data_IF_774579839785
#
_entry.id   IF_774579839785
#
_cell.length_a   1.000
_cell.length_b   1.000
_cell.length_c   1.000
_cell.angle_alpha   90.00
_cell.angle_beta   90.00
_cell.angle_gamma   90.00
#
_symmetry.space_group_name_H-M   'P 1'
#
loop_
_entity.id
_entity.type
_entity.pdbx_description
1 polymer ?
#
# COMPACT_ATOMS: atom_id res chain seq x y z
N UNK A 1 -1.20 -24.41 -23.57
CA UNK A 1 -1.22 -23.31 -22.95
C UNK A 1 -0.79 -22.56 -22.75
N UNK A 2 0.52 -22.33 -22.96
CA UNK A 2 1.49 -21.02 -23.02
C UNK A 2 1.12 -20.12 -24.43
N UNK A 3 0.75 -20.96 -25.39
CA UNK A 3 0.59 -20.32 -26.65
C UNK A 3 -1.17 -19.42 -26.72
N UNK A 4 -2.26 -20.10 -25.98
CA UNK A 4 -3.49 -19.63 -25.55
C UNK A 4 -3.12 -18.34 -24.75
N UNK A 5 -2.33 -18.64 -23.73
CA UNK A 5 -2.19 -17.53 -22.97
C UNK A 5 -1.81 -16.25 -23.13
N UNK A 6 -0.97 -16.56 -23.90
CA UNK A 6 -0.45 -15.40 -24.77
C UNK A 6 -1.05 -14.95 -25.69
N UNK A 7 -1.79 -15.36 -26.66
CA UNK A 7 -2.67 -15.30 -27.51
C UNK A 7 -4.19 -13.69 -27.02
N UNK A 8 -4.61 -14.72 -25.80
CA UNK A 8 -5.58 -13.91 -24.81
C UNK A 8 -4.91 -12.61 -24.16
N UNK A 9 -3.22 -12.65 -24.03
CA UNK A 9 -2.81 -11.42 -23.21
C UNK A 9 -2.77 -9.78 -24.28
N UNK A 10 -2.62 -10.45 -25.58
CA UNK A 10 -2.50 -9.65 -26.67
C UNK A 10 -3.91 -9.24 -26.96
N UNK A 11 -5.41 -10.27 -27.19
CA UNK A 11 -6.38 -9.54 -27.33
C UNK A 11 -6.79 -8.88 -26.12
N UNK A 12 -6.70 -8.95 -24.96
CA UNK A 12 -6.60 -8.25 -23.27
C UNK A 12 -6.30 -6.97 -23.72
N UNK A 13 -4.78 -6.69 -24.17
CA UNK A 13 -4.42 -5.56 -24.54
C UNK A 13 -4.55 -4.22 -25.76
N UNK A 14 -4.92 -5.11 -26.46
CA UNK A 14 -5.85 -4.55 -27.60
C UNK A 14 -7.21 -3.90 -27.56
N UNK A 15 -8.15 -4.53 -26.78
CA UNK A 15 -9.69 -4.46 -26.04
C UNK A 15 -8.99 -2.95 -25.19
N UNK A 16 -7.99 -3.13 -24.53
CA UNK A 16 -8.12 -2.09 -23.30
C UNK A 16 -7.69 -0.88 -24.01
N UNK A 17 -6.43 -1.18 -25.01
CA UNK A 17 -6.54 0.36 -25.67
C UNK A 17 -7.66 0.55 -26.65
N UNK A 18 -8.57 0.34 -27.32
CA UNK A 18 -9.09 0.90 -27.97
C UNK A 18 -10.74 0.40 -27.20
N UNK A 19 -10.52 0.30 -25.63
CA UNK A 19 -11.99 0.51 -25.02
C UNK A 19 -11.91 2.26 -24.40
N UNK A 20 -12.87 2.32 -24.26
CA UNK A 20 -13.31 3.82 -23.66
C UNK A 20 -12.53 4.26 -22.13
N UNK A 21 -12.33 2.89 -21.26
CA UNK A 21 -12.03 2.56 -20.23
C UNK A 21 -10.42 3.48 -20.43
N UNK A 22 -9.59 3.12 -21.17
CA UNK A 22 -8.11 3.71 -21.50
C UNK A 22 -8.06 5.37 -21.66
N UNK A 23 -9.34 5.80 -21.31
CA UNK A 23 -8.86 7.42 -20.95
C UNK A 23 -9.27 7.47 -19.92
N UNK A 24 -9.17 6.52 -18.87
CA UNK A 24 -9.20 6.67 -17.13
C UNK A 24 -7.70 6.96 -16.70
N UNK A 25 -6.37 6.16 -17.66
CA UNK A 25 -5.21 6.54 -17.08
C UNK A 25 -4.13 7.73 -17.92
N UNK A 26 -5.19 8.38 -18.79
CA UNK A 26 -5.43 9.81 -19.01
C UNK A 26 -5.18 10.89 -18.27
N UNK A 27 -4.22 10.99 -17.33
CA UNK A 27 -4.31 12.42 -15.94
C UNK A 27 -4.40 13.66 -16.71
N UNK A 28 -4.12 14.31 -17.86
CA UNK A 28 -4.21 15.18 -19.12
C UNK A 28 -5.52 15.53 -18.64
N UNK A 29 -6.42 14.99 -18.36
CA UNK A 29 -7.92 14.76 -18.71
C UNK A 29 -8.58 15.36 -17.35
N UNK A 30 -7.78 15.18 -16.60
CA UNK A 30 -8.43 15.67 -15.40
C UNK A 30 -7.63 17.10 -14.88
N UNK A 31 -8.99 17.95 -14.08
CA UNK A 31 -8.62 19.45 -14.37
C UNK A 31 -7.17 19.60 -13.14
N UNK A 32 -6.73 20.39 -12.90
CA UNK A 32 -5.65 20.56 -12.14
C UNK A 32 -5.63 20.67 -10.95
N UNK A 33 -6.97 21.77 -10.57
CA UNK A 33 -7.14 21.63 -9.14
C UNK A 33 -7.43 20.09 -8.37
N UNK A 34 -7.99 19.46 -8.96
CA UNK A 34 -8.16 18.03 -8.75
C UNK A 34 -6.63 17.47 -8.48
N UNK A 35 -5.74 17.45 -9.72
CA UNK A 35 -4.62 17.21 -9.39
C UNK A 35 -3.82 17.76 -7.93
N UNK A 36 -3.95 18.98 -7.79
CA UNK A 36 -3.65 19.43 -6.69
C UNK A 36 -3.86 18.68 -4.64
N UNK A 37 -4.92 18.66 -5.01
CA UNK A 37 -5.71 17.57 -4.00
C UNK A 37 -5.06 16.73 -3.74
N UNK A 38 -4.16 16.20 -4.43
CA UNK A 38 -3.67 14.80 -4.14
C UNK A 38 -1.91 14.65 -4.10
N UNK A 39 -1.98 15.81 -4.44
CA UNK A 39 0.00 16.22 -4.29
C UNK A 39 0.31 16.66 -2.66
N UNK A 40 1.46 16.46 -2.40
CA UNK A 40 2.00 17.29 -1.08
C UNK A 40 1.50 19.22 -1.21
N UNK A 41 1.41 19.28 -0.47
CA UNK A 41 1.20 20.43 -0.39
C UNK A 41 2.42 21.74 -0.72
N UNK A 42 2.41 22.86 -1.60
CA UNK A 42 3.22 23.59 -2.27
C UNK A 42 4.13 22.34 -3.57
N UNK A 43 3.71 21.85 -3.97
CA UNK A 43 4.03 20.89 -4.88
C UNK A 43 3.27 21.49 -6.24
N UNK A 44 4.00 21.86 -7.36
CA UNK A 44 3.25 22.07 -8.84
C UNK A 44 3.12 21.19 -9.60
N UNK A 45 1.83 20.84 -10.01
CA UNK A 45 1.51 19.37 -10.65
C UNK A 45 2.21 19.55 -12.06
N UNK A 46 2.74 20.20 -12.42
CA UNK A 46 3.31 20.66 -13.72
C UNK A 46 5.18 19.66 -13.51
N UNK A 47 5.83 19.96 -12.40
CA UNK A 47 6.66 19.80 -11.64
C UNK A 47 6.76 17.95 -11.30
N UNK A 48 5.49 17.57 -10.39
CA UNK A 48 5.06 15.92 -10.65
C UNK A 48 5.17 15.02 -12.01
N UNK A 49 4.42 15.96 -12.86
CA UNK A 49 4.35 14.88 -14.23
C UNK A 49 5.75 14.96 -14.74
N UNK A 50 6.39 15.90 -14.98
CA UNK A 50 7.69 15.78 -15.53
C UNK A 50 8.54 14.96 -14.80
N UNK A 51 8.22 14.53 -13.35
CA UNK A 51 9.60 13.75 -12.81
C UNK A 51 9.08 12.41 -12.67
N UNK A 52 7.53 12.23 -12.76
CA UNK A 52 7.20 10.88 -13.12
C UNK A 52 7.36 10.33 -14.50
N UNK A 53 7.48 11.23 -15.47
CA UNK A 53 8.02 10.45 -16.82
C UNK A 53 9.56 10.11 -16.93
N UNK A 54 10.27 11.35 -16.03
CA UNK A 54 11.89 11.07 -15.99
C UNK A 54 11.86 8.85 -15.20
N UNK A 55 13.00 9.23 -16.01
CA UNK A 55 13.69 7.85 -15.68
C UNK A 55 14.80 7.45 -14.56
N UNK A 56 15.91 8.97 -14.30
CA UNK A 56 16.27 9.34 -13.36
C UNK A 56 15.57 10.01 -11.91
N UNK A 57 16.16 9.56 -10.45
CA UNK A 57 15.38 10.59 -9.42
C UNK A 57 14.39 9.66 -8.82
N UNK A 58 14.28 8.53 -8.05
CA UNK A 58 13.33 7.74 -7.87
C UNK A 58 13.13 8.56 -6.77
N UNK A 59 13.90 9.11 -5.47
CA UNK A 59 13.32 9.52 -4.84
C UNK A 59 13.00 10.62 -4.97
N UNK A 60 12.99 11.70 -5.90
CA UNK A 60 12.65 12.79 -6.30
C UNK A 60 11.36 12.75 -6.76
N UNK A 61 10.58 11.20 -7.50
CA UNK A 61 9.29 11.22 -8.02
C UNK A 61 8.35 11.29 -6.98
N UNK A 62 9.15 10.30 -5.74
CA UNK A 62 7.83 10.15 -4.55
C UNK A 62 8.45 11.56 -3.81
N UNK A 63 8.85 11.91 -3.50
CA UNK A 63 8.82 13.49 -2.53
C UNK A 63 8.19 14.33 -3.93
N UNK A 64 8.05 14.34 -4.91
CA UNK A 64 6.96 15.44 -5.79
C UNK A 64 5.60 15.12 -5.89
N UNK A 65 5.33 13.85 -5.42
CA UNK A 65 3.95 13.89 -5.08
C UNK A 65 3.52 12.21 -6.50
N UNK A 66 4.48 11.53 -6.58
CA UNK A 66 4.16 10.35 -7.46
C UNK A 66 3.00 9.55 -6.94
N UNK A 67 3.18 8.82 -5.82
CA UNK A 67 2.44 8.28 -5.02
C UNK A 67 0.55 9.05 -5.33
N UNK A 68 0.66 9.99 -5.10
CA UNK A 68 -0.61 10.86 -5.35
C UNK A 68 -1.46 10.86 -6.69
N UNK A 69 -0.48 10.85 -7.39
CA UNK A 69 -1.30 10.67 -8.82
C UNK A 69 -0.96 8.85 -9.08
N UNK A 70 -0.92 8.48 -8.46
CA UNK A 70 -1.47 6.87 -7.99
C UNK A 70 -2.83 6.86 -7.64
N UNK A 71 -2.97 7.34 -6.60
CA UNK A 71 -4.14 7.67 -5.93
C UNK A 71 -5.24 8.18 -6.50
N UNK A 72 -5.29 9.50 -7.58
CA UNK A 72 -5.90 9.95 -8.69
C UNK A 72 -6.17 9.10 -9.65
N UNK A 73 -5.12 8.19 -10.07
CA UNK A 73 -5.57 7.12 -11.14
C UNK A 73 -6.26 6.02 -10.81
N UNK A 74 -5.80 5.76 -9.34
CA UNK A 74 -7.25 4.33 -9.05
C UNK A 74 -8.18 5.12 -8.91
N UNK A 75 -8.27 6.36 -8.35
CA UNK A 75 -10.01 6.87 -8.40
C UNK A 75 -10.51 6.99 -9.68
N UNK A 76 -9.76 7.00 -10.86
CA UNK A 76 -10.10 7.56 -12.20
C UNK A 76 -11.05 5.67 -12.45
N UNK A 77 -9.99 5.08 -12.35
CA UNK A 77 -10.23 3.84 -12.43
C UNK A 77 -11.40 2.84 -11.96
N UNK A 78 -11.36 3.35 -10.41
CA UNK A 78 -13.10 2.63 -9.88
C UNK A 78 -13.84 3.33 -10.27
N UNK A 79 -14.38 4.68 -11.33
CA UNK A 79 -15.38 4.87 -11.95
C UNK A 79 -15.28 3.97 -13.14
N UNK A 80 -13.81 3.36 -13.89
CA UNK A 80 -14.65 2.52 -15.24
C UNK A 80 -14.62 0.75 -14.80
N UNK A 81 -14.59 0.78 -13.52
CA UNK A 81 -14.99 -0.85 -12.86
C UNK A 81 -14.15 -1.81 -13.29
N UNK A 82 -12.70 -1.90 -13.13
CA UNK A 82 -11.82 -2.60 -12.59
C UNK A 82 -12.14 -2.96 -11.13
N UNK A 83 -11.90 -4.08 -10.47
CA UNK A 83 -12.02 -5.22 -9.76
C UNK A 83 -10.71 -5.06 -8.47
N UNK A 84 -9.41 -5.23 -9.41
CA UNK A 84 -8.47 -4.78 -8.04
C UNK A 84 -7.21 -3.69 -9.07
N UNK A 85 -7.19 -2.95 -7.82
CA UNK A 85 -6.13 -1.92 -8.26
C UNK A 85 -4.92 -2.08 -7.19
N UNK A 86 -4.08 -2.05 -7.47
CA UNK A 86 -2.69 -1.86 -6.86
C UNK A 86 -2.02 -0.29 -6.81
N UNK A 87 -2.06 0.13 -5.75
CA UNK A 87 -1.06 2.09 -5.90
C UNK A 87 0.08 1.30 -4.45
N UNK A 88 1.24 1.87 -4.82
CA UNK A 88 2.85 1.42 -4.18
C UNK A 88 3.66 2.80 -4.23
N UNK A 89 4.25 2.65 -3.24
CA UNK A 89 5.09 3.42 -3.03
C UNK A 89 6.53 2.57 -4.17
N UNK A 90 7.30 3.42 -4.22
CA UNK A 90 8.57 2.59 -5.33
C UNK A 90 9.15 2.41 -3.86
N UNK A 91 9.65 1.10 -4.38
CA UNK A 91 11.04 0.38 -3.27
C UNK A 91 12.59 0.92 -4.16
N UNK A 92 12.94 1.29 -3.06
CA UNK A 92 14.53 2.15 -3.49
C UNK A 92 15.10 1.33 -1.99
N UNK A 93 16.45 0.35 -2.66
CA UNK A 93 17.27 0.41 -1.28
C UNK A 93 17.79 1.31 -0.67
N UNK A 94 17.65 1.41 1.10
CA UNK A 94 18.32 2.01 1.22
C UNK A 94 17.50 3.82 1.85
N UNK A 95 16.65 3.72 1.43
CA UNK A 95 16.12 4.70 0.69
C UNK A 95 14.53 4.82 0.93
N UNK A 96 13.87 5.97 0.95
CA UNK A 96 11.99 5.57 1.25
C UNK A 96 11.43 5.22 2.82
N UNK A 97 10.35 4.04 2.84
CA UNK A 97 10.45 3.53 3.60
C UNK A 97 11.54 2.27 3.75
N UNK A 98 12.05 1.67 3.18
CA UNK A 98 13.46 1.29 3.34
C UNK A 98 14.54 1.57 4.55
N UNK A 99 13.78 2.23 5.35
CA UNK A 99 14.82 2.60 6.46
C UNK A 99 15.79 2.27 6.97
N UNK A 100 17.44 2.55 7.04
CA UNK A 100 18.31 2.22 7.67
C UNK A 100 19.25 2.81 8.23
N UNK A 101 18.83 4.29 8.27
CA UNK A 101 19.41 5.47 9.55
C UNK A 101 18.20 6.22 9.98
N UNK A 102 17.97 7.31 11.28
CA UNK A 102 17.18 8.13 11.09
C UNK A 102 15.91 8.15 10.72
N UNK A 103 15.28 6.79 10.71
CA UNK A 103 13.99 5.99 10.80
C UNK A 103 12.59 6.70 10.95
N UNK A 104 13.13 7.90 12.08
CA UNK A 104 11.71 8.06 12.61
C UNK A 104 11.56 9.41 11.82
N UNK A 105 12.71 10.26 11.56
CA UNK A 105 12.34 11.53 10.59
C UNK A 105 12.06 11.14 8.97
N UNK A 106 12.48 10.29 8.71
CA UNK A 106 12.45 9.06 7.12
C UNK A 106 10.82 9.20 7.21
N UNK A 107 10.31 8.23 8.28
CA UNK A 107 9.02 7.69 8.11
C UNK A 107 8.02 9.02 8.38
N UNK A 108 8.50 9.61 8.85
CA UNK A 108 7.48 11.14 9.14
C UNK A 108 7.24 11.79 7.61
N UNK A 109 8.66 11.71 7.35
CA UNK A 109 8.65 12.33 5.35
C UNK A 109 7.22 11.57 4.83
N UNK A 110 7.62 10.48 4.55
CA UNK A 110 7.30 9.84 3.98
C UNK A 110 5.64 9.53 4.56
N UNK A 111 5.46 9.09 5.28
CA UNK A 111 3.69 9.16 6.13
C UNK A 111 3.16 10.91 5.43
N UNK A 112 4.03 12.02 5.26
CA UNK A 112 3.30 13.17 4.62
C UNK A 112 3.10 13.28 3.43
N UNK A 113 3.39 12.23 2.85
CA UNK A 113 3.48 11.44 1.01
C UNK A 113 2.38 10.89 1.02
N UNK A 114 1.86 10.15 2.01
CA UNK A 114 1.07 9.21 2.03
C UNK A 114 -0.37 9.43 2.45
N UNK A 115 -0.32 10.68 3.32
CA UNK A 115 -1.49 10.37 4.12
C UNK A 115 -2.99 11.51 3.57
N UNK A 116 -2.66 12.76 2.81
CA UNK A 116 -3.71 13.65 2.29
C UNK A 116 -3.79 12.94 0.68
N UNK A 117 -2.87 12.00 -0.40
CA UNK A 117 -3.71 11.20 -1.40
C UNK A 117 -4.83 10.23 -0.97
N UNK A 118 -4.37 9.63 0.57
CA UNK A 118 -5.04 8.73 1.08
C UNK A 118 -6.44 8.82 1.44
N UNK A 119 -6.54 10.02 1.81
CA UNK A 119 -7.70 10.99 2.36
C UNK A 119 -8.28 11.38 1.37
N UNK A 120 -7.80 12.13 0.50
CA UNK A 120 -8.38 12.40 -0.89
C UNK A 120 -8.90 11.62 -1.44
N UNK A 121 -8.11 10.50 -1.65
CA UNK A 121 -8.83 8.98 -2.79
C UNK A 121 -10.28 8.69 -1.64
N UNK A 122 -10.64 8.48 -0.68
CA UNK A 122 -11.60 8.39 0.64
C UNK A 122 -12.63 9.14 0.20
N UNK A 123 -12.30 10.28 0.32
CA UNK A 123 -12.76 11.31 -0.05
C UNK A 123 -14.21 11.39 -1.35
N UNK A 124 -13.25 11.55 -2.28
CA UNK A 124 -13.28 11.46 -3.82
C UNK A 124 -14.23 10.22 -3.72
N UNK A 125 -14.14 9.45 -3.35
CA UNK A 125 -14.88 8.09 -3.63
C UNK A 125 -16.32 7.76 -3.24
N UNK A 126 -16.17 8.42 -1.60
CA UNK A 126 -17.47 9.19 -0.82
C UNK A 126 -18.13 10.00 -1.85
N UNK A 127 -17.79 10.87 -2.22
CA UNK A 127 -18.59 11.99 -2.88
C UNK A 127 -18.96 11.53 -4.35
N UNK A 128 -18.28 10.40 -5.03
CA UNK A 128 -19.37 10.18 -5.96
C UNK A 128 -19.89 8.43 -5.86
N UNK A 129 -20.11 8.27 -4.32
CA UNK A 129 -20.73 7.43 -3.86
C UNK A 129 -20.71 5.90 -3.91
N UNK A 130 -19.12 5.98 -4.43
CA UNK A 130 -18.30 4.72 -4.89
C UNK A 130 -17.56 3.80 -3.27
N UNK A 131 -17.31 4.71 -2.48
CA UNK A 131 -16.50 4.24 -1.29
C UNK A 131 -17.53 2.72 -0.82
N UNK A 132 -18.82 2.77 -0.88
CA UNK A 132 -19.35 1.77 -0.22
C UNK A 132 -19.32 0.10 -0.69
N UNK A 133 -18.62 0.16 -2.01
CA UNK A 133 -18.65 -0.75 -3.12
C UNK A 133 -16.80 -0.99 -3.28
N UNK A 134 -16.34 0.00 -2.39
CA UNK A 134 -14.68 -0.20 -2.98
C UNK A 134 -13.87 -0.03 -1.67
N UNK A 135 -13.60 -1.21 -1.24
CA UNK A 135 -12.82 -1.28 0.04
C UNK A 135 -11.29 -1.16 -0.38
N UNK A 136 -10.22 -0.13 0.33
CA UNK A 136 -9.63 0.30 0.42
C UNK A 136 -8.54 -0.52 1.48
N UNK A 137 -7.42 -0.74 1.27
CA UNK A 137 -6.53 -1.56 2.33
C UNK A 137 -5.39 -0.74 2.16
N UNK A 138 -4.87 -0.04 3.08
CA UNK A 138 -3.62 0.41 3.52
C UNK A 138 -2.56 -0.67 4.05
N UNK A 139 -2.03 -0.96 3.69
CA UNK A 139 -0.70 -2.26 4.26
C UNK A 139 0.46 -2.11 4.18
N UNK A 140 1.70 -2.89 4.69
CA UNK A 140 3.08 -2.71 4.24
C UNK A 140 3.26 -3.97 4.75
N UNK A 141 4.43 -5.09 4.11
CA UNK A 141 4.91 -6.08 3.99
C UNK A 141 4.94 -6.79 5.43
N UNK A 142 5.59 -5.48 6.52
CA UNK A 142 5.55 -5.87 7.84
C UNK A 142 6.12 -4.56 8.17
N UNK A 143 6.23 -4.54 9.81
CA UNK A 143 6.39 -3.45 10.53
C UNK A 143 7.73 -3.18 10.75
N UNK A 144 8.58 -1.85 11.50
CA UNK A 144 9.25 -1.92 11.79
C UNK A 144 9.98 -1.74 12.91
N UNK A 145 11.25 -2.52 13.88
CA UNK A 145 11.29 -2.32 15.08
C UNK A 145 11.81 -1.04 15.40
N UNK A 146 11.59 -0.06 16.18
CA UNK A 146 12.27 0.86 17.03
C UNK A 146 13.43 0.38 17.66
N UNK A 147 14.08 -0.29 17.55
CA UNK A 147 15.41 -1.32 18.36
C UNK A 147 16.67 -0.10 16.87
N UNK A 148 17.81 0.15 17.48
CA UNK A 148 18.58 0.36 16.91
C UNK A 148 19.36 -1.40 16.86
N UNK A 149 19.81 -1.55 15.45
CA UNK A 149 20.18 -2.85 14.82
C UNK A 149 21.24 -2.03 14.84
N UNK A 150 22.47 -3.35 15.52
CA UNK A 150 24.24 -2.77 15.61
C UNK A 150 24.81 -3.09 17.10
N UNK A 151 25.83 -3.01 16.88
CA UNK A 151 26.94 -2.94 18.29
C UNK A 151 27.32 -1.77 18.40
N UNK A 152 27.10 -0.96 19.67
CA UNK A 152 27.56 -0.16 19.92
C UNK A 152 29.25 -0.13 19.17
N UNK A 153 29.44 1.56 18.47
CA UNK A 153 30.99 1.27 18.13
C UNK A 153 31.36 0.40 17.16
N UNK A 154 30.60 -0.23 16.04
CA UNK A 154 31.04 -0.84 15.37
C UNK A 154 29.74 -0.28 14.04
N UNK A 155 30.87 -0.36 12.77
CA UNK A 155 30.21 0.20 11.55
C UNK A 155 29.93 -1.21 10.41
N UNK A 156 28.63 -1.73 11.24
CA UNK A 156 27.93 -2.92 9.83
C UNK A 156 27.82 -1.87 8.41
N UNK A 157 28.26 -2.79 7.41
CA UNK A 157 27.91 -2.44 6.30
C UNK A 157 27.02 -1.59 5.87
N UNK A 158 26.41 -0.80 5.28
CA UNK A 158 25.53 -0.30 5.21
C UNK A 158 24.09 0.03 6.06
N UNK A 159 24.64 0.11 7.64
CA UNK A 159 24.85 0.53 8.50
C UNK A 159 24.80 2.08 9.63
N UNK A 160 24.25 3.28 9.68
CA UNK A 160 24.70 3.65 10.59
C UNK A 160 25.49 3.28 12.22
N UNK A 161 27.18 3.80 12.32
CA UNK A 161 27.70 3.47 13.46
C UNK A 161 26.62 4.39 14.60
N UNK A 162 25.96 3.63 15.36
CA UNK A 162 25.52 3.68 16.70
C UNK A 162 25.96 4.02 18.14
N UNK A 163 26.32 5.17 18.53
CA UNK A 163 26.99 5.58 19.96
C UNK A 163 26.38 4.52 21.06
N UNK A 164 27.29 4.25 21.91
CA UNK A 164 27.32 3.24 23.20
C UNK A 164 25.69 3.80 24.23
N UNK A 165 26.08 5.32 23.61
CA UNK A 165 24.64 5.83 24.69
C UNK A 165 23.87 7.07 23.29
N UNK A 166 22.60 5.95 23.12
CA UNK A 166 21.60 6.96 22.30
C UNK A 166 20.77 8.13 22.67
N UNK A 167 21.37 9.69 22.43
CA UNK A 167 20.88 10.62 22.88
C UNK A 167 19.94 11.54 21.71
N UNK A 168 20.28 10.70 20.27
CA UNK A 168 19.79 11.29 19.35
C UNK A 168 18.64 10.70 18.64
N UNK A 169 17.36 11.18 18.33
CA UNK A 169 16.40 10.75 17.33
C UNK A 169 17.10 9.86 16.12
N UNK A 170 18.21 10.42 15.59
CA UNK A 170 18.76 10.07 14.40
C UNK A 170 19.79 8.58 14.26
N UNK A 171 20.00 8.25 15.49
CA UNK A 171 20.63 7.23 15.79
C UNK A 171 19.49 5.67 15.57
N UNK A 172 18.15 6.45 15.68
CA UNK A 172 17.09 5.39 15.91
C UNK A 172 16.94 4.91 14.26
N UNK A 173 17.38 3.98 13.58
CA UNK A 173 17.69 3.47 12.33
C UNK A 173 15.87 3.01 11.99
N UNK A 174 15.67 2.23 12.81
CA UNK A 174 14.18 1.31 12.33
C UNK A 174 14.27 0.72 11.23
N UNK A 175 15.54 -0.22 11.35
CA UNK A 175 15.24 -0.86 10.19
C UNK A 175 15.26 -2.65 10.17
N UNK A 176 15.50 -2.84 11.61
CA UNK A 176 14.67 -4.48 11.71
C UNK A 176 13.43 -4.95 11.53
N UNK A 177 13.02 -5.80 10.96
CA UNK A 177 12.28 -6.02 10.12
C UNK A 177 11.49 -6.63 11.37
N UNK A 178 10.09 -6.60 11.76
CA UNK A 178 9.11 -7.02 12.51
C UNK A 178 8.33 -7.32 12.05
N UNK A 179 7.57 -8.66 12.43
CA UNK A 179 6.93 -9.72 11.84
C UNK A 179 5.61 -10.26 12.59
N UNK A 180 5.78 -9.65 14.26
CA UNK A 180 5.18 -10.14 15.26
C UNK A 180 3.84 -9.43 15.17
N UNK A 181 4.10 -8.19 14.65
CA UNK A 181 3.05 -7.00 15.10
C UNK A 181 2.70 -6.28 13.46
N UNK A 182 1.88 -5.44 13.27
CA UNK A 182 1.62 -4.84 12.44
C UNK A 182 -0.02 -3.87 12.20
N UNK A 183 0.15 -3.05 11.50
CA UNK A 183 -1.17 -1.95 11.24
C UNK A 183 -1.33 -2.29 9.94
N UNK A 184 -3.26 -2.02 9.65
CA UNK A 184 -3.69 -2.01 8.42
C UNK A 184 -4.84 -1.00 8.72
N UNK A 185 -4.72 -0.17 7.69
CA UNK A 185 -5.89 0.44 7.82
C UNK A 185 -6.94 0.05 6.77
N UNK A 186 -8.35 0.17 6.44
CA UNK A 186 -9.47 -0.28 5.98
C UNK A 186 -10.43 0.92 5.98
N UNK A 187 -10.51 1.12 4.61
CA UNK A 187 -12.08 2.33 4.38
C UNK A 187 -12.95 1.86 3.43
N UNK A 188 -13.82 2.03 3.31
CA UNK A 188 -15.45 1.38 2.39
C UNK A 188 -15.66 0.45 2.22
N UNK A 189 -16.26 -0.14 1.32
CA UNK A 189 -16.38 -1.74 1.50
C UNK A 189 -17.62 -2.92 2.24
N UNK A 190 -17.88 -1.95 3.12
CA UNK A 190 -18.89 -2.79 4.10
C UNK A 190 -17.94 -2.70 5.54
N UNK A 191 -16.73 -1.75 5.36
CA UNK A 191 -16.11 -2.04 7.35
C UNK A 191 -16.73 -0.84 7.91
N UNK A 192 -16.55 -1.63 9.20
CA UNK A 192 -17.07 -0.24 10.22
C UNK A 192 -16.29 1.02 10.10
N UNK A 193 -17.09 2.24 10.30
CA UNK A 193 -16.65 2.73 10.56
C UNK A 193 -15.82 3.85 11.92
N UNK A 194 -14.36 4.00 12.34
CA UNK A 194 -13.44 4.61 13.61
C UNK A 194 -13.65 2.83 14.46
N UNK A 195 -13.40 1.88 13.74
CA UNK A 195 -13.50 0.73 14.70
C UNK A 195 -11.95 0.18 14.48
N UNK A 196 -11.54 0.42 15.86
CA UNK A 196 -9.88 -0.82 16.10
C UNK A 196 -10.71 -2.31 16.55
N UNK A 197 -9.52 -3.17 15.50
CA UNK A 197 -9.56 -4.46 15.62
C UNK A 197 -8.38 -4.80 16.27
N UNK A 198 -7.93 -5.42 17.49
CA UNK A 198 -7.21 -5.87 17.89
C UNK A 198 -6.13 -5.24 18.68
N UNK A 199 -5.03 -5.31 19.24
CA UNK A 199 -3.98 -4.73 20.26
C UNK A 199 -2.69 -5.25 20.58
N UNK A 200 -2.15 -4.52 20.54
CA UNK A 200 -0.28 -4.90 20.90
C UNK A 200 -0.23 -4.43 22.28
N UNK A 201 0.63 -5.12 22.60
CA UNK A 201 1.73 -4.52 23.88
C UNK A 201 2.22 -3.46 23.45
N UNK A 202 2.40 -2.84 24.97
CA UNK A 202 2.84 -1.70 25.21
C UNK A 202 4.42 -1.65 25.19
N UNK A 203 4.87 -2.96 25.93
CA UNK A 203 6.11 -3.08 26.21
C UNK A 203 6.29 -4.58 25.17
N UNK A 204 7.92 -4.46 25.23
CA UNK A 204 8.40 -5.62 24.35
C UNK A 204 8.55 -6.76 25.23
N UNK A 205 8.45 -7.92 24.14
CA UNK A 205 8.22 -8.01 22.70
C UNK A 205 6.43 -6.98 22.38
N UNK A 206 6.88 -6.50 21.35
CA UNK A 206 5.51 -5.73 21.11
C UNK A 206 4.87 -6.81 20.32
N UNK A 207 4.08 -7.78 20.44
CA UNK A 207 3.13 -8.51 19.63
C UNK A 207 1.65 -8.15 20.33
N UNK A 208 1.14 -8.87 19.30
CA UNK A 208 -0.41 -8.78 19.50
C UNK A 208 -0.81 -9.55 20.27
N UNK A 209 -1.69 -9.15 21.05
CA UNK A 209 -2.20 -9.69 22.52
C UNK A 209 -3.69 -9.74 22.56
N UNK A 210 -4.72 -9.10 21.37
CA UNK A 210 -6.07 -9.14 20.85
C UNK A 210 -6.09 -9.25 19.68
N UNK A 211 -7.27 -10.32 20.00
CA UNK A 211 -7.84 -10.52 18.64
C UNK A 211 -6.45 -10.81 17.52
N UNK A 212 -5.16 -11.62 17.49
CA UNK A 212 -4.45 -11.29 16.37
C UNK A 212 -5.08 -11.76 14.74
N UNK A 213 -4.66 -10.68 14.07
CA UNK A 213 -5.23 -11.31 12.48
C UNK A 213 -4.00 -11.99 11.99
N UNK A 214 -4.07 -12.96 11.24
CA UNK A 214 -3.06 -13.29 10.55
C UNK A 214 -3.50 -12.91 8.85
N UNK A 215 -1.97 -13.09 8.06
CA UNK A 215 -2.47 -12.58 6.68
C UNK A 215 -3.38 -13.18 5.97
N UNK A 216 -3.42 -14.60 6.08
CA UNK A 216 -4.83 -15.71 5.15
C UNK A 216 -5.85 -14.76 5.50
N UNK A 217 -6.20 -14.31 6.92
CA UNK A 217 -7.61 -13.83 7.11
C UNK A 217 -7.67 -12.60 6.65
N UNK A 218 -6.84 -11.49 6.48
CA UNK A 218 -7.09 -10.32 6.10
C UNK A 218 -7.07 -10.83 4.49
N UNK A 219 -6.79 -11.30 3.92
CA UNK A 219 -6.66 -12.20 2.13
C UNK A 219 -7.84 -12.74 1.89
N UNK A 220 -8.72 -13.41 3.17
CA UNK A 220 -9.68 -13.72 3.23
C UNK A 220 -10.92 -12.72 3.27
N UNK A 221 -10.51 -12.04 4.03
CA UNK A 221 -11.81 -10.79 4.14
C UNK A 221 -11.89 -9.56 3.33
N UNK A 222 -10.43 -9.65 2.19
CA UNK A 222 -10.57 -9.05 0.81
C UNK A 222 -11.20 -9.66 -0.08
N UNK A 223 -11.13 -11.36 -0.37
CA UNK A 223 -11.99 -12.01 -1.14
C UNK A 223 -13.75 -11.98 -1.11
N UNK A 224 -13.97 -12.08 0.67
CA UNK A 224 -15.13 -12.19 1.30
C UNK A 224 -15.58 -10.99 0.16
N UNK A 225 -15.34 -9.53 0.38
CA UNK A 225 -15.44 -8.12 0.46
C UNK A 225 -16.36 -7.97 -1.18
N UNK A 226 -15.20 -9.04 -1.81
CA UNK A 226 -15.23 -8.96 -3.63
C UNK A 226 -16.11 -10.09 -3.65
N UNK A 227 -16.93 -10.97 -2.71
CA UNK A 227 -18.24 -11.91 -3.08
C UNK A 227 -17.37 -13.29 -3.81
N UNK A 228 -16.24 -13.30 -3.19
CA UNK A 228 -15.56 -14.77 -3.72
C UNK A 228 -15.05 -15.41 -2.41
N UNK A 229 -15.45 -16.94 -2.31
CA UNK A 229 -15.16 -17.41 -1.49
C UNK A 229 -13.72 -17.85 -0.82
N UNK A 230 -13.44 -17.75 0.37
CA UNK A 230 -11.62 -17.76 0.74
C UNK A 230 -11.53 -19.24 0.38
N UNK A 231 -12.31 -20.29 0.06
CA UNK A 231 -12.19 -21.45 0.28
C UNK A 231 -12.48 -21.72 -1.12
N UNK A 232 -12.21 -20.66 -2.30
CA UNK A 232 -12.49 -21.32 -3.77
C UNK A 232 -10.81 -21.80 -4.45
N UNK A 233 -11.09 -22.77 -5.18
CA UNK A 233 -9.62 -23.62 -5.43
C UNK A 233 -10.05 -23.27 -7.33
N UNK A 234 -8.99 -23.79 -8.12
CA UNK A 234 -8.51 -24.13 -9.45
C UNK A 234 -7.65 -25.31 -9.06
N UNK A 235 -7.86 -26.08 -10.12
CA UNK A 235 -7.28 -27.68 -10.36
C UNK A 235 -6.53 -27.30 -11.49
N UNK A 236 -4.89 -27.30 -11.07
CA UNK A 236 -4.27 -27.37 -12.50
C UNK A 236 -3.41 -28.60 -11.76
N UNK A 237 -3.10 -29.54 -13.36
CA UNK A 237 -2.09 -30.46 -12.59
C UNK A 237 -2.90 -31.53 -11.77
N UNK A 238 -4.08 -31.64 -11.78
CA UNK A 238 -4.30 -32.44 -10.79
C UNK A 238 -3.84 -32.10 -8.98
N UNK A 239 -3.87 -30.53 -8.92
CA UNK A 239 -3.37 -29.48 -7.77
C UNK A 239 -4.45 -28.62 -7.77
N UNK A 240 -5.16 -28.51 -6.32
CA UNK A 240 -5.94 -27.46 -5.76
C UNK A 240 -4.73 -26.24 -5.80
N UNK A 241 -5.17 -24.92 -6.63
CA UNK A 241 -4.94 -23.88 -5.73
C UNK A 241 -5.79 -23.11 -5.30
N UNK A 242 -5.66 -22.58 -4.26
CA UNK A 242 -6.63 -21.76 -3.36
C UNK A 242 -6.48 -20.70 -3.39
N UNK A 243 -7.31 -19.64 -3.53
CA UNK A 243 -7.37 -17.92 -3.30
C UNK A 243 -6.53 -17.29 -1.99
N UNK A 244 -6.66 -18.64 -0.67
CA UNK A 244 -6.04 -18.18 0.37
C UNK A 244 -5.47 -19.23 0.46
N UNK A 245 -4.00 -19.27 1.17
CA UNK A 245 -2.96 -20.14 2.13
C UNK A 245 -4.12 -21.22 2.17
N UNK A 246 -3.72 -22.96 1.47
CA UNK A 246 -4.67 -23.51 1.46
C UNK A 246 -6.17 -23.55 1.97
N UNK A 247 -6.46 -22.41 1.31
CA UNK A 247 -7.94 -22.71 1.37
C UNK A 247 -8.05 -22.57 2.97
N UNK A 248 -7.41 -21.97 4.33
CA UNK A 248 -7.88 -21.75 5.42
C UNK A 248 -7.87 -20.42 6.31
N UNK A 249 -7.95 -19.35 5.25
CA UNK A 249 -7.88 -18.04 5.21
C UNK A 249 -9.64 -17.82 5.96
N UNK A 250 -9.81 -17.41 7.51
CA UNK A 250 -11.14 -16.71 7.69
C UNK A 250 -11.19 -15.32 7.41
N UNK A 251 -12.64 -15.44 7.02
CA UNK A 251 -12.58 -13.51 7.24
C UNK A 251 -13.21 -13.29 8.77
N UNK A 252 -12.47 -12.12 8.75
CA UNK A 252 -12.52 -11.28 10.16
C UNK A 252 -13.75 -10.47 9.68
N UNK A 253 -14.94 -11.36 10.27
CA UNK A 253 -16.18 -10.86 10.18
C UNK A 253 -16.59 -9.45 11.18
N UNK A 254 -16.09 -9.55 11.85
CA UNK A 254 -16.09 -8.07 13.46
C UNK A 254 -15.59 -7.02 12.47
N UNK A 255 -14.51 -6.79 11.87
CA UNK A 255 -14.37 -5.87 11.15
C UNK A 255 -15.66 -5.03 10.13
N UNK A 256 -16.26 -6.06 9.92
CA UNK A 256 -17.23 -5.60 8.34
C UNK A 256 -18.99 -5.10 9.23
N UNK A 257 -19.86 -4.14 8.54
CA UNK A 257 -20.69 -3.67 8.86
C UNK A 257 -22.00 -4.41 9.08
#
# INVERSE_FOLDING_TARGET
YQRESLIRSFDNAHRLLNSPAAKAFDLSLEPVENVKRYLPAGVDPARTFQAAQSRDGAYERETLGRFGLGCLLARRLCEVGPRYIVVTTEYIPFLNWDTHENGHTRAADMKRQIDAPIAQLVLDLEERGLLNRTLIVVASEFSRDMITEGKPEKTVKDQVEVPEKIEDLKHYGMHRHFTDAGSVLLFGGGVKKGFLYGRTAEERPVKTIENPVHIEDLHATMYSALGISPKLSYEIERRPFYVTRDGLGKPIRDVMA
#
